data_IF_531338667881
#
_entry.id   IF_531338667881
#
_cell.length_a   1.000
_cell.length_b   1.000
_cell.length_c   1.000
_cell.angle_alpha   90.00
_cell.angle_beta   90.00
_cell.angle_gamma   90.00
#
_symmetry.space_group_name_H-M   'P 1'
#
loop_
_entity.id
_entity.type
_entity.pdbx_description
1 polymer ?
#
# COMPACT_ATOMS: atom_id res chain seq x y z
N UNK A 1 45.27 -34.08 -4.60
CA UNK A 1 43.98 -34.38 -3.75
C UNK A 1 43.84 -32.97 -3.58
N UNK A 2 44.19 -31.83 -3.74
CA UNK A 2 44.00 -30.73 -3.74
C UNK A 2 42.64 -29.51 -4.86
N UNK A 3 42.62 -29.88 -6.12
CA UNK A 3 41.78 -29.27 -6.68
C UNK A 3 40.30 -29.67 -6.43
N UNK A 4 40.11 -30.49 -5.78
CA UNK A 4 38.28 -31.13 -6.22
C UNK A 4 37.62 -29.94 -4.79
N UNK A 5 38.72 -29.52 -4.05
CA UNK A 5 37.77 -29.09 -2.89
C UNK A 5 37.77 -27.33 -3.35
N UNK A 6 38.31 -27.08 -4.26
CA UNK A 6 37.75 -25.30 -4.55
C UNK A 6 36.66 -25.31 -5.60
N UNK A 7 36.74 -26.37 -6.17
CA UNK A 7 35.12 -26.48 -7.37
C UNK A 7 33.45 -26.70 -6.81
N UNK A 8 34.13 -27.11 -5.77
CA UNK A 8 32.70 -27.10 -4.35
C UNK A 8 32.04 -26.30 -3.84
N UNK A 9 33.40 -25.28 -3.36
CA UNK A 9 32.82 -23.79 -3.00
C UNK A 9 31.88 -22.65 -4.05
N UNK A 10 32.20 -22.92 -5.01
CA UNK A 10 31.51 -22.04 -6.43
C UNK A 10 30.73 -22.46 -6.90
N UNK A 11 30.06 -23.69 -5.74
CA UNK A 11 28.24 -23.85 -6.60
C UNK A 11 27.41 -23.48 -5.52
N UNK A 12 27.64 -22.71 -4.16
CA UNK A 12 26.82 -22.29 -3.20
C UNK A 12 26.51 -20.74 -3.66
N UNK A 13 27.33 -19.83 -4.47
CA UNK A 13 26.90 -18.47 -4.47
C UNK A 13 25.64 -18.46 -5.47
N UNK A 14 24.97 -19.34 -6.40
CA UNK A 14 23.77 -19.53 -7.08
C UNK A 14 22.52 -19.39 -6.63
N UNK A 15 22.34 -20.36 -5.57
CA UNK A 15 20.92 -20.94 -5.12
C UNK A 15 20.39 -19.58 -4.15
N UNK A 16 21.36 -18.80 -3.77
CA UNK A 16 20.31 -17.34 -3.41
C UNK A 16 19.11 -16.32 -3.83
N UNK A 17 19.64 -16.38 -5.03
CA UNK A 17 18.95 -15.60 -6.13
C UNK A 17 17.41 -16.29 -6.52
N UNK A 18 17.70 -17.76 -6.72
CA UNK A 18 16.00 -18.16 -7.51
C UNK A 18 15.15 -18.04 -6.31
N UNK A 19 15.05 -18.43 -5.16
CA UNK A 19 14.16 -18.34 -4.43
C UNK A 19 13.75 -17.10 -3.52
N UNK A 20 13.95 -16.38 -4.00
CA UNK A 20 13.44 -14.73 -3.89
C UNK A 20 12.45 -14.18 -4.77
N UNK A 21 12.88 -15.10 -6.18
CA UNK A 21 11.70 -14.88 -7.38
C UNK A 21 10.98 -16.01 -7.56
N UNK A 22 11.16 -16.75 -6.84
CA UNK A 22 9.81 -18.06 -6.69
C UNK A 22 8.43 -17.71 -6.19
N UNK A 23 8.82 -16.80 -5.07
CA UNK A 23 7.60 -16.24 -4.28
C UNK A 23 6.38 -15.32 -4.87
N UNK A 24 7.32 -14.71 -5.99
CA UNK A 24 6.38 -13.60 -7.14
C UNK A 24 5.75 -14.15 -8.05
N UNK A 25 6.37 -15.11 -8.36
CA UNK A 25 5.98 -16.52 -9.48
C UNK A 25 4.38 -16.84 -9.51
N UNK A 26 3.63 -16.88 -8.42
CA UNK A 26 2.12 -16.84 -8.32
C UNK A 26 1.90 -15.74 -9.08
N UNK A 27 2.00 -15.20 -9.35
CA UNK A 27 1.53 -14.03 -10.28
C UNK A 27 2.13 -14.24 -11.73
N UNK A 28 1.59 -14.62 -12.38
CA UNK A 28 2.40 -15.76 -14.15
C UNK A 28 2.41 -14.28 -14.96
N UNK A 29 3.84 -14.44 -15.72
CA UNK A 29 4.26 -13.24 -16.37
C UNK A 29 4.57 -12.20 -16.36
N UNK A 30 5.05 -11.90 -14.89
CA UNK A 30 5.67 -10.40 -14.58
C UNK A 30 7.09 -10.46 -15.16
N UNK A 31 7.49 -9.20 -15.53
CA UNK A 31 8.62 -9.08 -15.84
C UNK A 31 9.49 -8.13 -15.04
N UNK A 32 10.98 -7.89 -14.85
CA UNK A 32 11.47 -7.10 -13.92
C UNK A 32 11.53 -5.46 -14.52
N UNK A 33 11.25 -4.44 -14.25
CA UNK A 33 10.76 -3.16 -14.77
C UNK A 33 12.51 -2.66 -13.68
N UNK A 34 12.35 -2.30 -12.55
CA UNK A 34 13.73 -1.71 -11.82
C UNK A 34 14.00 -2.86 -10.84
N UNK A 35 14.88 -3.59 -10.81
CA UNK A 35 15.45 -4.07 -9.67
C UNK A 35 16.28 -3.01 -8.73
N UNK A 36 17.40 -2.22 -8.56
CA UNK A 36 18.02 -1.28 -8.05
C UNK A 36 17.25 -0.06 -7.87
N UNK A 37 16.49 -0.28 -6.81
CA UNK A 37 15.86 1.30 -5.96
C UNK A 37 16.67 1.56 -4.69
N UNK A 38 17.19 2.99 -4.24
CA UNK A 38 17.76 3.29 -3.12
C UNK A 38 17.31 2.67 -2.28
N UNK A 39 15.86 2.52 -2.05
CA UNK A 39 15.32 2.14 -0.66
C UNK A 39 15.10 0.69 -0.73
N UNK A 40 15.67 -0.34 -1.78
CA UNK A 40 15.77 -1.42 -2.21
C UNK A 40 14.36 -1.96 -2.16
N UNK A 41 13.59 -1.71 -2.84
CA UNK A 41 12.15 -1.70 -3.68
C UNK A 41 12.77 -2.42 -5.29
N UNK A 42 11.96 -3.25 -5.18
CA UNK A 42 11.93 -4.07 -6.71
C UNK A 42 10.61 -3.93 -7.77
N UNK A 43 10.91 -3.30 -8.79
CA UNK A 43 9.60 -3.08 -9.83
C UNK A 43 9.41 -3.82 -10.50
N UNK A 44 8.26 -4.47 -10.78
CA UNK A 44 8.05 -5.58 -11.72
C UNK A 44 6.45 -5.02 -12.49
N UNK A 45 6.12 -5.53 -13.83
CA UNK A 45 5.20 -5.17 -14.52
C UNK A 45 4.67 -6.53 -14.88
N UNK A 46 3.28 -6.45 -15.50
CA UNK A 46 2.54 -7.72 -16.24
C UNK A 46 2.63 -7.36 -17.39
N UNK A 47 3.63 -8.73 -17.87
CA UNK A 47 3.19 -8.58 -19.83
C UNK A 47 2.12 -9.40 -20.23
N UNK A 48 1.34 -9.92 -19.67
CA UNK A 48 0.03 -10.85 -20.11
C UNK A 48 -1.09 -10.37 -19.06
N UNK A 49 -2.01 -10.15 -18.83
CA UNK A 49 -3.18 -9.76 -18.10
C UNK A 49 -3.24 -11.39 -17.11
N UNK A 50 -3.63 -11.19 -16.15
CA UNK A 50 -3.77 -12.14 -14.74
C UNK A 50 -4.97 -12.05 -13.91
N UNK A 51 -5.32 -13.41 -13.44
CA UNK A 51 -6.05 -13.62 -12.48
C UNK A 51 -5.40 -14.40 -11.17
N UNK A 52 -5.89 -13.92 -9.99
CA UNK A 52 -5.18 -14.13 -8.34
C UNK A 52 -6.62 -14.13 -7.29
N UNK A 53 -6.13 -14.80 -6.33
CA UNK A 53 -6.54 -14.45 -4.97
C UNK A 53 -7.45 -15.74 -4.93
N UNK A 54 -8.71 -15.34 -4.41
CA UNK A 54 -9.42 -16.28 -4.08
C UNK A 54 -10.64 -16.87 -4.97
N UNK A 55 -10.83 -17.48 -5.71
CA UNK A 55 -11.62 -17.78 -7.41
C UNK A 55 -11.45 -16.90 -8.26
N UNK A 56 -9.97 -16.11 -8.39
CA UNK A 56 -9.70 -15.69 -9.42
C UNK A 56 -10.45 -14.04 -9.22
N UNK A 57 -10.24 -13.82 -7.78
CA UNK A 57 -11.34 -12.48 -7.67
C UNK A 57 -10.91 -10.98 -7.75
N UNK A 58 -9.18 -11.21 -7.78
CA UNK A 58 -7.81 -9.89 -8.45
C UNK A 58 -7.84 -10.23 -10.09
N UNK A 59 -7.92 -9.76 -10.25
CA UNK A 59 -8.02 -9.25 -11.78
C UNK A 59 -7.20 -8.09 -12.57
N UNK A 60 -5.93 -8.14 -13.07
CA UNK A 60 -5.48 -6.87 -13.69
C UNK A 60 -5.16 -7.29 -15.22
N UNK A 61 -5.04 -6.53 -15.80
CA UNK A 61 -4.72 -5.96 -17.40
C UNK A 61 -3.06 -6.38 -17.13
N UNK A 62 -2.41 -6.60 -18.53
CA UNK A 62 -0.93 -6.20 -19.07
C UNK A 62 -0.68 -4.78 -19.10
N UNK A 63 0.38 -4.31 -18.00
CA UNK A 63 0.84 -2.89 -18.34
C UNK A 63 1.14 -2.61 -19.84
N UNK A 64 1.00 -1.11 -20.03
CA UNK A 64 1.28 -0.89 -21.27
C UNK A 64 3.01 0.08 -21.41
N UNK A 65 4.03 -0.34 -22.18
CA UNK A 65 5.02 0.26 -21.21
C UNK A 65 5.37 2.09 -21.70
N UNK A 66 3.99 2.88 -22.33
CA UNK A 66 4.24 4.02 -22.75
C UNK A 66 3.68 4.49 -21.07
N UNK A 67 2.24 3.72 -20.62
CA UNK A 67 2.08 4.00 -19.19
C UNK A 67 2.63 3.86 -18.28
N UNK A 68 3.51 3.02 -17.96
CA UNK A 68 4.22 2.27 -17.61
C UNK A 68 5.19 3.50 -17.40
N UNK A 69 6.18 4.23 -18.42
CA UNK A 69 6.81 5.24 -18.11
C UNK A 69 6.26 6.39 -17.85
N UNK A 70 5.12 6.91 -17.91
CA UNK A 70 4.75 8.05 -17.29
C UNK A 70 4.34 8.04 -15.92
N UNK A 71 3.83 7.05 -15.20
CA UNK A 71 3.47 6.67 -14.20
C UNK A 71 4.81 6.51 -12.83
N UNK A 72 5.43 5.92 -13.78
CA UNK A 72 6.85 5.43 -12.43
C UNK A 72 7.55 6.43 -12.09
N UNK A 73 7.89 7.41 -12.11
CA UNK A 73 8.39 8.85 -11.92
C UNK A 73 7.36 9.37 -10.73
N UNK A 74 6.07 9.14 -10.39
CA UNK A 74 4.89 9.32 -9.46
C UNK A 74 5.48 8.26 -8.56
N UNK A 75 4.92 7.23 -8.82
CA UNK A 75 5.42 5.66 -8.12
C UNK A 75 6.50 6.08 -7.32
N UNK A 76 8.02 6.07 -8.25
CA UNK A 76 9.19 5.77 -7.27
C UNK A 76 9.37 7.87 -6.19
N UNK A 77 8.35 8.52 -6.44
CA UNK A 77 8.91 9.27 -5.85
C UNK A 77 8.16 9.54 -4.88
N UNK A 78 6.79 8.67 -5.02
CA UNK A 78 6.17 8.48 -3.71
C UNK A 78 6.54 7.80 -2.60
N UNK A 79 6.94 6.29 -3.36
CA UNK A 79 7.80 5.28 -2.48
C UNK A 79 9.05 5.13 -1.96
N UNK A 80 9.86 6.45 -2.73
CA UNK A 80 11.21 6.88 -2.54
C UNK A 80 11.20 7.65 -0.78
N UNK A 81 10.09 8.14 -0.75
CA UNK A 81 9.91 8.83 0.54
C UNK A 81 9.93 7.82 2.01
N UNK A 82 9.89 6.48 1.71
CA UNK A 82 9.90 5.82 2.68
C UNK A 82 11.72 4.73 2.66
N UNK A 83 11.94 4.97 3.56
CA UNK A 83 13.95 4.46 3.60
C UNK A 83 13.63 3.03 3.99
N UNK A 84 14.69 2.30 3.34
CA UNK A 84 15.12 0.67 3.21
C UNK A 84 14.72 0.40 4.58
N UNK A 85 14.91 0.42 5.79
CA UNK A 85 14.79 0.49 7.40
C UNK A 85 13.22 0.24 7.65
N UNK A 86 12.12 1.09 7.31
CA UNK A 86 11.50 1.54 7.49
C UNK A 86 10.59 0.07 6.18
N UNK A 87 10.63 -0.20 5.24
CA UNK A 87 9.88 -0.64 4.37
C UNK A 87 10.93 -2.19 4.38
N UNK A 88 11.53 -2.40 5.42
CA UNK A 88 12.24 -3.81 5.72
C UNK A 88 10.73 -4.45 6.81
N UNK A 89 10.78 -3.34 8.04
CA UNK A 89 9.94 -3.38 9.23
C UNK A 89 8.42 -4.08 8.37
N UNK A 90 8.00 -3.19 7.53
CA UNK A 90 6.64 -3.41 6.88
C UNK A 90 6.76 -4.61 6.12
N UNK A 91 7.69 -5.29 5.88
CA UNK A 91 7.85 -6.38 5.25
C UNK A 91 7.60 -6.23 3.24
N UNK A 92 7.48 -4.94 2.99
CA UNK A 92 7.52 -4.73 1.73
C UNK A 92 8.71 -4.97 0.78
N UNK A 93 8.51 -5.51 -0.20
CA UNK A 93 9.82 -5.64 -1.04
C UNK A 93 9.46 -5.36 -2.47
N UNK A 94 8.40 -5.87 -2.98
CA UNK A 94 7.89 -5.46 -4.76
C UNK A 94 6.92 -4.73 -4.61
N UNK A 95 6.74 -4.29 -5.47
CA UNK A 95 5.62 -3.57 -6.27
C UNK A 95 5.80 -3.77 -7.81
N UNK A 96 4.17 -4.24 -8.29
CA UNK A 96 3.61 -4.72 -9.08
C UNK A 96 2.55 -4.11 -9.94
N UNK A 97 3.38 -3.50 -11.18
CA UNK A 97 2.29 -2.54 -11.87
C UNK A 97 1.68 -3.21 -13.19
N UNK A 98 0.52 -3.10 -12.85
CA UNK A 98 -0.31 -3.57 -13.83
C UNK A 98 -1.64 -2.42 -14.36
N UNK A 99 -2.29 -2.45 -15.17
CA UNK A 99 -3.61 -1.71 -15.62
C UNK A 99 -5.32 -2.13 -15.42
N UNK A 100 -6.23 -1.04 -15.17
CA UNK A 100 -7.12 -1.70 -14.57
C UNK A 100 -7.15 -2.63 -13.63
N UNK A 101 -6.78 -2.58 -12.72
CA UNK A 101 -6.63 -3.32 -11.09
C UNK A 101 -8.59 -3.81 -10.61
N UNK A 102 -8.84 -4.41 -10.28
CA UNK A 102 -10.37 -5.23 -9.97
C UNK A 102 -10.43 -5.91 -9.05
N UNK A 103 -11.03 -5.73 -7.72
CA UNK A 103 -11.13 -6.68 -6.52
C UNK A 103 -12.99 -7.40 -6.71
N UNK A 104 -12.94 -8.62 -6.86
CA UNK A 104 -14.78 -8.67 -6.69
C UNK A 104 -15.13 -7.62 -7.50
N UNK A 105 -14.98 -7.72 -8.80
CA UNK A 105 -15.64 -6.46 -9.93
C UNK A 105 -15.40 -5.01 -9.37
N UNK A 106 -14.65 -4.54 -8.06
CA UNK A 106 -14.83 -3.02 -8.14
C UNK A 106 -13.50 -2.85 -8.98
N UNK A 107 -12.80 -2.05 -8.90
CA UNK A 107 -12.08 -1.53 -9.98
C UNK A 107 -11.43 -0.35 -8.65
N UNK A 108 -10.08 -1.08 -8.01
CA UNK A 108 -8.96 -0.50 -6.91
C UNK A 108 -8.04 -0.41 -7.22
N UNK A 109 -7.43 0.67 -6.78
CA UNK A 109 -6.40 1.36 -6.95
C UNK A 109 -5.19 0.51 -6.60
N UNK A 110 -4.75 -0.02 -5.68
CA UNK A 110 -4.01 -0.94 -5.24
C UNK A 110 -4.41 -2.41 -4.23
N UNK A 111 -3.72 -3.12 -4.32
CA UNK A 111 -3.99 -4.52 -3.29
C UNK A 111 -2.43 -4.50 -2.74
N UNK A 112 -2.52 -4.55 -1.13
CA UNK A 112 -1.43 -4.93 -0.21
C UNK A 112 -1.16 -6.22 -0.22
N UNK A 113 -0.14 -6.91 -0.35
CA UNK A 113 0.13 -8.52 0.32
C UNK A 113 1.31 -9.00 1.40
N UNK A 114 1.19 -8.31 2.81
CA UNK A 114 2.30 -8.45 3.50
C UNK A 114 2.76 -10.20 3.62
N UNK A 115 2.28 -11.05 3.26
CA UNK A 115 2.82 -12.52 3.04
C UNK A 115 3.17 -12.55 1.73
N UNK A 116 3.24 -11.96 0.72
CA UNK A 116 4.15 -12.04 -0.59
C UNK A 116 4.77 -10.62 -0.41
N UNK A 117 4.94 -9.73 0.42
CA UNK A 117 5.43 -8.65 0.95
C UNK A 117 5.64 -7.76 -1.05
N UNK A 118 4.00 -7.68 -1.32
CA UNK A 118 4.25 -7.36 -2.25
C UNK A 118 2.88 -5.66 -2.47
N UNK A 119 3.02 -5.23 -3.06
CA UNK A 119 2.13 -4.21 -3.28
C UNK A 119 1.54 -4.11 -4.56
N UNK A 120 0.37 -4.29 -5.18
CA UNK A 120 0.06 -4.17 -6.42
C UNK A 120 -0.39 -2.98 -6.61
N UNK A 121 -0.21 -2.30 -8.03
CA UNK A 121 -0.72 -0.70 -8.46
C UNK A 121 -1.16 -0.54 -9.90
N UNK A 122 -2.43 -0.13 -9.75
CA UNK A 122 -3.47 0.42 -10.75
C UNK A 122 -2.74 1.55 -11.42
N UNK A 123 -1.72 1.18 -12.54
CA UNK A 123 -0.64 2.71 -13.27
C UNK A 123 -2.28 3.13 -13.92
N UNK A 124 -3.16 2.42 -14.20
CA UNK A 124 -4.22 3.57 -14.77
C UNK A 124 -5.17 3.98 -14.09
N UNK A 125 -5.11 3.77 -12.89
CA UNK A 125 -6.26 4.45 -11.42
C UNK A 125 -6.23 5.92 -12.04
N UNK A 126 -6.94 6.62 -11.55
CA UNK A 126 -7.82 7.95 -11.60
C UNK A 126 -6.67 9.24 -10.93
N UNK A 127 -5.58 9.38 -11.83
CA UNK A 127 -4.81 10.80 -11.46
C UNK A 127 -5.09 12.12 -10.46
N UNK A 128 -6.20 12.01 -10.15
CA UNK A 128 -6.44 12.60 -9.54
C UNK A 128 -6.28 12.23 -8.09
N UNK A 129 -6.22 10.82 -7.72
CA UNK A 129 -5.76 10.39 -6.13
C UNK A 129 -4.76 8.96 -6.33
N UNK A 130 -4.06 9.56 -7.12
CA UNK A 130 -3.44 8.24 -7.50
C UNK A 130 -2.09 8.35 -6.70
N UNK A 131 -1.60 9.48 -6.54
CA UNK A 131 -0.47 9.74 -5.32
C UNK A 131 -1.06 9.28 -3.81
N UNK A 132 -2.20 9.89 -3.52
CA UNK A 132 -2.67 9.74 -2.14
C UNK A 132 -2.86 7.83 -1.94
N UNK A 133 -3.20 7.61 -3.17
CA UNK A 133 -3.73 5.94 -2.91
C UNK A 133 -2.94 5.28 -2.65
N UNK A 134 -1.32 5.57 -3.27
CA UNK A 134 -0.18 4.85 -2.80
C UNK A 134 -0.07 4.81 -1.66
N UNK A 135 0.12 5.73 -0.52
CA UNK A 135 0.31 5.91 0.38
C UNK A 135 -0.96 4.97 1.86
N UNK A 136 -2.25 5.37 1.06
CA UNK A 136 -3.50 4.05 1.51
C UNK A 136 -2.83 3.24 1.75
N UNK A 137 -2.33 2.50 0.53
CA UNK A 137 -1.78 1.14 0.48
C UNK A 137 -1.10 1.02 0.86
N UNK A 138 -0.37 1.25 1.19
CA UNK A 138 1.50 1.60 2.45
C UNK A 138 0.68 1.30 3.70
N UNK A 139 -0.06 1.88 4.25
CA UNK A 139 -0.90 2.19 5.35
C UNK A 139 -1.66 1.17 5.51
N UNK A 140 -1.93 -0.17 4.81
CA UNK A 140 -3.11 -1.13 4.97
C UNK A 140 -0.94 -2.06 5.30
N UNK A 141 -0.44 -2.42 4.62
CA UNK A 141 0.66 -2.97 4.83
C UNK A 141 1.44 -2.78 6.57
N UNK A 142 1.37 -1.71 6.74
CA UNK A 142 1.78 -0.89 8.01
C UNK A 142 1.02 -1.40 8.77
N UNK A 143 -0.49 -1.54 8.98
CA UNK A 143 -1.50 -1.80 10.13
C UNK A 143 -1.71 -3.26 9.81
N UNK A 144 -1.41 -4.23 9.25
CA UNK A 144 -1.03 -5.23 8.93
C UNK A 144 0.22 -5.77 9.93
N UNK A 145 1.11 -5.23 9.45
CA UNK A 145 3.07 -5.77 10.18
C UNK A 145 2.82 -5.41 11.64
N UNK A 146 1.86 -4.35 11.69
CA UNK A 146 2.03 -3.85 13.56
C UNK A 146 0.93 -4.00 14.25
N UNK A 147 -0.62 -4.80 13.80
CA UNK A 147 -1.73 -4.66 14.12
C UNK A 147 -1.99 -4.64 15.80
N UNK A 148 -0.71 -4.88 16.57
CA UNK A 148 -1.00 -4.52 18.31
C UNK A 148 -0.74 -3.49 18.45
N UNK A 149 -0.64 -2.68 17.75
CA UNK A 149 -0.44 -1.00 17.81
C UNK A 149 -2.06 -0.13 17.47
N UNK A 150 -2.62 -0.90 16.47
CA UNK A 150 -3.73 0.19 16.15
C UNK A 150 -5.15 -1.03 16.29
N UNK A 151 -5.57 -0.23 17.06
CA UNK A 151 -6.92 -0.79 17.88
C UNK A 151 -8.34 -0.15 17.57
N UNK A 152 -8.89 -0.87 16.39
CA UNK A 152 -10.43 -0.69 15.67
C UNK A 152 -11.33 0.18 16.96
N UNK A 153 -11.63 -0.37 17.96
CA UNK A 153 -12.44 0.56 18.91
C UNK A 153 -11.83 1.41 19.58
N UNK A 154 -10.44 1.56 20.09
CA UNK A 154 -9.66 2.68 20.17
C UNK A 154 -10.29 3.93 19.19
N UNK A 155 -9.68 3.59 17.88
CA UNK A 155 -10.43 4.62 16.65
C UNK A 155 -11.31 4.74 16.64
N UNK A 156 -12.84 4.40 16.85
CA UNK A 156 -14.12 3.98 16.80
C UNK A 156 -14.44 4.79 17.82
N UNK A 157 -13.80 4.92 18.90
CA UNK A 157 -14.48 5.90 20.14
C UNK A 157 -14.26 7.61 19.99
N UNK A 158 -13.37 7.61 18.88
CA UNK A 158 -13.14 8.92 19.07
C UNK A 158 -14.18 9.73 18.09
N UNK A 159 -15.04 9.05 17.60
CA UNK A 159 -16.46 9.25 16.57
C UNK A 159 -17.57 9.56 17.24
N UNK A 160 -18.28 10.41 16.89
CA UNK A 160 -19.44 10.49 17.65
C UNK A 160 -20.37 9.57 17.62
N UNK A 161 -21.02 9.44 18.91
CA UNK A 161 -22.00 7.83 19.81
C UNK A 161 -22.66 7.81 18.48
N UNK A 162 -23.21 8.38 18.05
CA UNK A 162 -24.25 8.14 16.82
C UNK A 162 -24.01 7.83 15.42
N UNK A 163 -22.47 7.78 15.47
CA UNK A 163 -21.83 7.24 14.00
C UNK A 163 -21.51 5.56 14.28
N UNK A 164 -21.52 4.62 12.94
CA UNK A 164 -21.01 3.48 12.85
C UNK A 164 -21.07 3.24 11.81
N UNK A 165 -19.06 2.49 11.63
CA UNK A 165 -18.75 2.22 10.53
C UNK A 165 -19.82 0.79 9.70
N UNK A 166 -19.90 0.76 8.29
CA UNK A 166 -20.03 -0.49 8.05
C UNK A 166 -19.25 -1.57 8.65
N UNK A 167 -20.43 -2.61 7.93
CA UNK A 167 -19.13 -4.34 8.00
C UNK A 167 -18.14 -4.62 7.51
N UNK A 168 -18.29 -4.40 6.16
CA UNK A 168 -16.57 -3.99 5.21
C UNK A 168 -16.87 -2.61 4.38
N UNK A 169 -15.60 -2.73 3.45
CA UNK A 169 -14.99 -1.80 2.90
C UNK A 169 -15.61 -1.51 1.51
N UNK A 170 -16.54 -2.48 1.41
CA UNK A 170 -17.03 -2.70 0.06
C UNK A 170 -18.95 -2.76 0.09
N UNK A 171 -19.59 -3.23 1.05
CA UNK A 171 -20.64 -3.39 1.83
C UNK A 171 -21.49 -1.85 2.03
N UNK A 172 -20.67 -0.96 1.34
CA UNK A 172 -21.08 0.60 1.42
C UNK A 172 -21.18 1.01 0.56
N UNK A 173 -22.14 1.92 -0.29
CA UNK A 173 -21.80 3.01 -1.61
C UNK A 173 -20.83 4.04 -1.18
N UNK A 174 -19.83 4.25 -0.30
CA UNK A 174 -19.48 5.39 0.52
C UNK A 174 -18.39 4.77 0.19
N UNK A 175 -18.15 5.24 -1.99
CA UNK A 175 -16.77 5.30 -2.19
C UNK A 175 -16.14 6.17 -2.87
N UNK A 176 -16.77 7.63 -2.35
CA UNK A 176 -16.04 9.04 -2.57
C UNK A 176 -14.76 9.54 -2.10
N UNK A 177 -13.90 9.93 -3.03
CA UNK A 177 -12.28 10.25 -2.32
C UNK A 177 -12.23 11.22 -1.89
N UNK A 178 -12.88 12.66 -2.68
CA UNK A 178 -13.10 13.66 -2.59
C UNK A 178 -12.71 14.05 -1.14
N UNK A 179 -11.53 15.25 -0.91
CA UNK A 179 -11.50 15.91 0.60
C UNK A 179 -12.70 16.33 0.79
N UNK A 180 -13.03 16.59 2.41
CA UNK A 180 -13.97 17.22 2.67
C UNK A 180 -14.03 18.15 3.29
N UNK A 181 -14.79 19.28 2.66
CA UNK A 181 -14.46 20.67 3.09
C UNK A 181 -14.51 20.80 4.61
N UNK A 182 -15.56 20.49 5.25
CA UNK A 182 -16.12 19.73 6.82
C UNK A 182 -16.24 18.25 6.97
N UNK A 183 -14.27 18.01 7.87
CA UNK A 183 -14.64 16.60 7.91
C UNK A 183 -15.30 15.75 9.20
N UNK A 184 -15.44 16.82 9.53
CA UNK A 184 -16.36 16.10 10.99
C UNK A 184 -15.60 14.59 11.44
N UNK A 185 -14.83 15.09 11.69
CA UNK A 185 -13.58 13.89 12.24
C UNK A 185 -13.65 12.53 10.84
N UNK A 186 -13.91 12.87 9.78
CA UNK A 186 -13.94 12.07 8.62
C UNK A 186 -12.91 12.56 7.58
N UNK A 187 -12.06 12.51 6.41
CA UNK A 187 -11.60 13.33 5.53
C UNK A 187 -12.40 13.00 4.25
N UNK A 188 -12.61 11.65 3.88
CA UNK A 188 -13.57 11.49 2.68
C UNK A 188 -15.00 10.41 2.85
N UNK A 189 -15.44 10.95 1.86
CA UNK A 189 -16.61 9.72 2.55
C UNK A 189 -16.34 8.21 2.20
N UNK A 190 -15.30 7.68 1.98
CA UNK A 190 -14.52 6.54 1.92
C UNK A 190 -14.30 5.87 3.26
N UNK A 191 -13.68 7.10 4.16
CA UNK A 191 -12.97 7.18 5.92
C UNK A 191 -14.15 6.27 5.93
N UNK A 192 -15.67 6.73 6.20
CA UNK A 192 -16.65 6.31 7.02
C UNK A 192 -17.51 4.94 6.95
N UNK A 193 -16.77 4.31 5.62
CA UNK A 193 -16.98 2.79 5.24
C UNK A 193 -16.00 1.69 6.48
N UNK A 194 -15.49 1.37 7.33
CA UNK A 194 -14.42 0.65 7.96
C UNK A 194 -13.58 1.50 8.94
N UNK A 195 -12.89 0.97 10.18
CA UNK A 195 -12.32 2.01 10.82
C UNK A 195 -10.44 1.75 9.90
N UNK A 196 -10.31 0.83 9.19
CA UNK A 196 -8.65 0.77 8.67
C UNK A 196 -8.71 1.59 7.66
N UNK A 197 -9.58 1.75 6.78
CA UNK A 197 -10.15 2.58 5.39
C UNK A 197 -9.82 3.92 6.07
N UNK A 198 -10.28 4.29 7.26
CA UNK A 198 -10.37 5.73 7.57
C UNK A 198 -8.93 5.96 8.49
N UNK A 199 -8.41 4.95 8.96
CA UNK A 199 -6.69 5.16 9.03
C UNK A 199 -6.22 4.90 7.91
N UNK A 200 -6.11 4.77 6.94
CA UNK A 200 -5.73 4.68 5.53
C UNK A 200 -6.00 6.21 4.77
N UNK A 201 -6.88 6.30 4.87
CA UNK A 201 -7.53 7.77 4.76
C UNK A 201 -6.91 8.60 5.29
N UNK A 202 -6.63 8.92 6.67
CA UNK A 202 -6.09 10.02 7.28
C UNK A 202 -4.43 10.03 7.22
N UNK A 203 -3.99 8.76 7.17
CA UNK A 203 -2.40 8.84 6.90
C UNK A 203 -2.08 9.04 5.80
N UNK A 204 -2.81 8.84 5.02
CA UNK A 204 -2.71 9.26 3.58
C UNK A 204 -2.40 10.31 2.80
N UNK A 205 -3.50 11.02 3.65
CA UNK A 205 -3.32 12.66 3.34
C UNK A 205 -2.41 13.80 4.82
N UNK A 206 -1.96 12.73 5.74
CA UNK A 206 -0.98 13.19 6.53
C UNK A 206 0.30 13.73 5.71
N UNK A 207 0.52 12.63 5.09
CA UNK A 207 1.93 12.48 3.36
C UNK A 207 1.26 13.70 2.41
N UNK A 208 0.44 13.31 1.60
CA UNK A 208 0.02 14.35 0.45
C UNK A 208 -0.56 15.81 1.18
N UNK A 209 -1.21 16.00 1.82
CA UNK A 209 -1.48 17.03 2.24
C UNK A 209 -1.52 17.56 3.56
N UNK A 210 -0.70 17.44 4.31
CA UNK A 210 0.03 18.17 5.36
C UNK A 210 -0.47 18.89 5.79
N UNK A 211 -0.55 20.05 4.97
CA UNK A 211 -0.78 21.80 5.37
C UNK A 211 -1.94 21.90 5.62
N UNK A 212 -3.10 21.46 4.95
CA UNK A 212 -4.50 21.17 4.69
C UNK A 212 -5.26 20.65 5.83
N UNK A 213 -4.40 19.52 6.16
CA UNK A 213 -5.49 18.11 7.17
C UNK A 213 -4.75 18.99 8.44
N UNK A 214 -3.66 19.41 8.85
CA UNK A 214 -3.20 20.39 10.20
C UNK A 214 -3.85 21.56 10.12
N UNK A 215 -4.39 22.16 8.82
CA UNK A 215 -5.47 23.44 9.24
C UNK A 215 -6.80 23.10 9.57
N UNK A 216 -7.53 21.55 8.81
CA UNK A 216 -8.58 21.07 9.54
C UNK A 216 -8.69 20.89 11.16
N UNK A 217 -7.44 20.31 11.58
CA UNK A 217 -7.64 19.17 12.83
C UNK A 217 -7.59 20.84 13.87
N UNK A 218 -7.44 22.20 13.49
CA UNK A 218 -8.15 23.26 14.52
C UNK A 218 -8.86 23.48 14.24
N UNK A 219 -9.97 23.34 13.58
CA UNK A 219 -11.69 22.93 13.16
C UNK A 219 -12.08 21.58 13.85
N UNK A 220 -11.66 20.93 13.82
CA UNK A 220 -12.12 19.32 14.02
C UNK A 220 -11.52 18.47 15.11
N UNK A 221 -11.74 18.52 16.26
CA UNK A 221 -10.99 17.95 17.09
C UNK A 221 -11.16 16.26 17.43
N UNK A 222 -12.24 16.21 17.28
CA UNK A 222 -12.56 14.35 16.37
C UNK A 222 -11.18 14.11 15.32
N UNK A 223 -11.17 14.86 14.42
CA UNK A 223 -10.16 14.62 13.38
C UNK A 223 -8.20 15.20 13.71
N UNK A 224 -8.50 15.86 14.92
CA UNK A 224 -7.43 16.37 15.66
C UNK A 224 -7.15 14.53 16.30
N UNK A 225 -7.45 14.08 17.46
CA UNK A 225 -7.76 12.89 18.04
C UNK A 225 -7.25 11.59 16.66
N UNK A 226 -7.67 11.39 15.88
CA UNK A 226 -7.27 10.54 15.27
C UNK A 226 -5.97 10.86 14.13
N UNK A 227 -5.77 12.53 14.10
CA UNK A 227 -4.11 12.57 13.37
C UNK A 227 -2.98 12.27 14.42
N UNK A 228 -3.22 12.57 15.75
CA UNK A 228 -2.72 12.30 16.92
C UNK A 228 -2.08 10.61 17.29
N UNK A 229 -3.43 10.33 16.98
CA UNK A 229 -2.98 8.29 17.62
C UNK A 229 -2.39 8.03 16.03
N UNK A 230 -2.52 8.07 15.03
CA UNK A 230 -1.70 7.82 13.41
C UNK A 230 0.05 8.22 13.66
N UNK A 231 0.60 9.51 13.89
CA UNK A 231 1.36 10.12 14.56
C UNK A 231 2.22 8.57 15.48
N UNK A 232 1.74 8.98 16.40
CA UNK A 232 2.00 8.41 17.64
C UNK A 232 2.62 6.81 17.28
N UNK A 233 1.79 6.39 16.73
CA UNK A 233 1.81 5.02 16.38
C UNK A 233 2.90 4.69 15.05
N UNK A 234 3.16 5.52 14.05
CA UNK A 234 4.03 5.59 13.37
C UNK A 234 5.71 6.34 13.91
N UNK A 235 5.51 7.17 14.60
CA UNK A 235 6.48 6.99 15.91
C UNK A 235 7.36 6.13 16.89
N UNK A 236 6.20 5.23 16.98
CA UNK A 236 6.45 3.85 18.04
C UNK A 236 7.33 2.75 16.92
N UNK A 237 6.62 2.82 15.79
CA UNK A 237 7.17 1.96 14.32
C UNK A 237 8.69 2.12 13.99
N UNK A 238 8.79 3.55 13.90
CA UNK A 238 10.22 4.04 13.61
C UNK A 238 11.35 3.83 14.72
N UNK A 239 10.74 3.65 15.85
CA UNK A 239 11.78 3.61 17.12
C UNK A 239 12.08 2.00 17.47
N UNK A 240 11.18 1.28 17.27
CA UNK A 240 11.60 -0.24 16.57
C UNK A 240 12.48 -0.44 16.23
#
# INVERSE_FOLDING_TARGET
MKIILTLLLLLQIGTLKADEIHNLLKIPNLEVYKLNSGNGLKYLFAKKNFKIGREDNIKCNKSQKKNLNNKFLIIKKNLDMYDSKFLKKINLRFVVLCENLFISQINTAGIPDKTKRTLILDINFNKKYFERVIHHEIFHIVYDSFKHLFDNKEWSAFNKKSFKYADCSTCSDRLNLDLYNNTDGFVTEYSKSIASEDMAEVFSFLITDKTNIEKKTKKDPILLNKVNYIKSRIDKINNL
#
